data_IF_589167680678
#
_entry.id   IF_589167680678
#
_cell.length_a   1.000
_cell.length_b   1.000
_cell.length_c   1.000
_cell.angle_alpha   90.00
_cell.angle_beta   90.00
_cell.angle_gamma   90.00
#
_symmetry.space_group_name_H-M   'P 1'
#
loop_
_entity.id
_entity.type
_entity.pdbx_description
1 polymer ?
#
# COMPACT_ATOMS: atom_id res chain seq x y z
N UNK A 1 -2.67 -5.16 19.24
CA UNK A 1 -3.13 -6.72 19.46
C UNK A 1 -3.13 -7.22 17.81
N UNK A 2 -2.82 -7.72 16.68
CA UNK A 2 -3.15 -8.41 16.11
C UNK A 2 -3.78 -9.83 16.91
N UNK A 3 -5.41 -9.57 16.31
CA UNK A 3 -6.07 -10.90 16.87
C UNK A 3 -5.51 -12.21 15.31
N UNK A 4 -5.09 -12.97 15.24
CA UNK A 4 -4.59 -14.24 14.55
C UNK A 4 -6.00 -14.94 13.89
N UNK A 5 -6.56 -15.07 12.89
CA UNK A 5 -7.81 -16.16 12.34
C UNK A 5 -8.78 -15.82 13.19
N UNK A 6 -9.43 -14.88 13.36
CA UNK A 6 -10.06 -14.22 13.92
C UNK A 6 -11.83 -14.77 13.76
N UNK A 7 -11.87 -15.49 12.41
CA UNK A 7 -12.63 -15.67 12.18
C UNK A 7 -13.37 -17.00 12.53
N UNK A 8 -12.09 -17.69 13.47
CA UNK A 8 -12.93 -18.96 13.78
C UNK A 8 -13.00 -19.06 15.40
N UNK A 9 -12.90 -17.44 15.66
CA UNK A 9 -13.37 -17.23 17.35
C UNK A 9 -14.64 -16.92 17.22
N UNK A 10 -15.08 -17.32 18.35
CA UNK A 10 -16.49 -16.34 18.45
C UNK A 10 -16.37 -15.36 19.02
N UNK A 11 -17.03 -13.47 18.65
CA UNK A 11 -17.00 -12.49 18.66
C UNK A 11 -17.19 -11.95 20.43
N UNK A 12 -17.90 -13.17 20.91
CA UNK A 12 -18.12 -12.71 22.39
C UNK A 12 -16.97 -13.24 22.77
N UNK A 13 -16.14 -14.40 22.88
CA UNK A 13 -15.29 -14.69 23.41
C UNK A 13 -13.97 -13.36 23.15
N UNK A 14 -14.00 -12.87 22.05
CA UNK A 14 -12.93 -11.89 21.75
C UNK A 14 -13.01 -10.61 22.45
N UNK A 15 -14.53 -10.45 22.60
CA UNK A 15 -15.20 -9.12 23.89
C UNK A 15 -14.59 -9.65 25.07
N UNK A 16 -14.70 -10.39 25.07
CA UNK A 16 -14.84 -10.90 27.20
C UNK A 16 -12.84 -11.37 27.26
N UNK A 17 -12.16 -11.07 26.07
CA UNK A 17 -10.31 -11.05 26.13
C UNK A 17 -10.02 -9.52 26.40
N UNK A 18 -10.74 -9.07 25.23
CA UNK A 18 -10.70 -7.29 24.88
C UNK A 18 -10.75 -6.81 26.06
N UNK A 19 -12.07 -7.01 26.95
CA UNK A 19 -12.28 -5.91 28.17
C UNK A 19 -11.05 -6.51 29.26
N UNK A 20 -10.56 -7.53 29.19
CA UNK A 20 -9.42 -7.67 30.41
C UNK A 20 -8.39 -6.94 29.95
N UNK A 21 -8.05 -6.80 28.66
CA UNK A 21 -6.03 -5.91 28.55
C UNK A 21 -6.37 -5.04 29.29
N UNK A 22 -5.21 -4.82 29.48
CA UNK A 22 -4.53 -4.03 30.52
C UNK A 22 -4.64 -2.38 29.45
N UNK A 23 -4.60 -1.27 29.93
CA UNK A 23 -4.09 -0.23 29.13
C UNK A 23 -2.93 0.51 28.64
N UNK A 24 -2.69 0.94 27.04
CA UNK A 24 -0.94 1.01 27.50
C UNK A 24 -0.50 1.80 28.64
N UNK A 25 0.96 1.36 28.31
CA UNK A 25 2.44 2.15 29.38
C UNK A 25 1.70 3.62 29.47
N UNK A 26 1.41 4.31 30.63
CA UNK A 26 1.34 5.62 30.72
C UNK A 26 2.36 6.18 30.39
N UNK A 27 4.11 5.71 30.62
CA UNK A 27 5.37 6.62 29.97
C UNK A 27 5.52 6.76 28.91
N UNK A 28 4.56 6.27 27.73
CA UNK A 28 4.72 7.00 25.98
C UNK A 28 3.87 7.09 25.87
N UNK A 29 2.31 6.67 26.53
CA UNK A 29 0.88 6.93 25.95
C UNK A 29 0.31 8.22 26.61
N UNK A 30 -0.49 8.47 26.47
CA UNK A 30 -1.39 9.27 27.40
C UNK A 30 -2.68 8.43 27.88
N UNK A 31 -2.85 8.67 29.36
CA UNK A 31 -3.50 7.92 30.54
C UNK A 31 -4.71 7.07 29.59
N UNK A 32 -4.79 6.03 30.46
CA UNK A 32 -6.35 5.14 29.99
C UNK A 32 -6.34 4.92 28.17
N UNK A 33 -4.91 5.23 27.30
CA UNK A 33 -4.80 4.27 25.98
C UNK A 33 -5.45 3.52 25.77
N UNK A 34 -6.08 2.84 25.10
CA UNK A 34 -6.55 1.31 24.89
C UNK A 34 -5.44 1.00 23.66
N UNK A 35 -5.48 -1.10 23.93
CA UNK A 35 -4.39 -1.09 22.76
C UNK A 35 -4.90 -0.56 21.52
N UNK A 36 -4.58 -0.97 20.28
CA UNK A 36 -5.18 -0.62 19.20
C UNK A 36 -5.56 -2.47 18.48
N UNK A 37 -6.55 -2.74 18.44
CA UNK A 37 -6.84 -3.90 18.29
C UNK A 37 -7.47 -4.31 16.61
N UNK A 38 -6.89 -4.90 16.04
CA UNK A 38 -7.04 -5.87 14.18
C UNK A 38 -7.45 -7.22 14.32
N UNK A 39 -8.62 -7.30 13.53
CA UNK A 39 -8.73 -9.14 13.42
C UNK A 39 -8.51 -9.33 12.36
N UNK A 40 -7.53 -9.86 11.76
CA UNK A 40 -7.58 -11.12 10.66
C UNK A 40 -8.95 -12.36 10.60
N UNK A 41 -9.60 -11.57 9.76
CA UNK A 41 -11.07 -12.31 9.44
C UNK A 41 -11.05 -11.75 7.49
N UNK A 42 -10.77 -12.92 6.79
CA UNK A 42 -11.43 -13.15 5.69
C UNK A 42 -12.30 -14.14 5.40
N UNK A 43 -13.19 -13.36 4.18
CA UNK A 43 -15.07 -13.69 4.35
C UNK A 43 -15.11 -15.40 3.71
N UNK A 44 -14.95 -16.39 4.56
CA UNK A 44 -15.46 -17.85 4.27
C UNK A 44 -16.81 -17.99 4.23
N UNK A 45 -17.49 -17.24 3.04
CA UNK A 45 -18.87 -17.62 2.71
C UNK A 45 -20.02 -17.04 4.21
N UNK A 46 -21.32 -17.15 3.74
CA UNK A 46 -22.05 -16.17 4.26
C UNK A 46 -22.61 -16.04 5.85
N UNK A 47 -22.10 -17.13 6.40
CA UNK A 47 -22.41 -17.46 7.73
C UNK A 47 -21.81 -16.57 9.25
N UNK A 48 -20.57 -16.09 8.92
CA UNK A 48 -20.18 -15.15 9.09
C UNK A 48 -19.53 -13.69 8.82
N UNK A 49 -19.91 -12.62 9.47
CA UNK A 49 -19.88 -11.00 8.48
C UNK A 49 -18.74 -10.71 9.32
N UNK A 50 -18.14 -9.84 8.57
CA UNK A 50 -17.01 -8.93 9.25
C UNK A 50 -17.37 -8.02 10.41
N UNK A 51 -18.59 -7.43 10.22
CA UNK A 51 -19.32 -6.57 11.01
C UNK A 51 -19.97 -7.19 12.40
N UNK A 52 -20.11 -8.20 12.45
CA UNK A 52 -19.89 -8.80 13.90
C UNK A 52 -18.05 -8.49 14.75
N UNK A 53 -17.42 -8.56 13.90
CA UNK A 53 -16.09 -8.13 14.47
C UNK A 53 -15.08 -6.36 14.64
N UNK A 54 -16.05 -5.87 13.89
CA UNK A 54 -15.86 -4.27 13.76
C UNK A 54 -16.44 -3.54 14.93
N UNK A 55 -17.03 -3.67 15.67
CA UNK A 55 -17.37 -3.20 17.25
C UNK A 55 -16.39 -3.88 17.81
N UNK A 56 -15.15 -4.51 18.21
CA UNK A 56 -14.36 -4.91 18.77
C UNK A 56 -13.10 -4.54 18.52
N UNK A 57 -12.65 -4.33 17.29
CA UNK A 57 -11.32 -3.67 16.79
C UNK A 57 -11.71 -3.16 15.28
N UNK A 58 -10.55 -2.78 14.60
CA UNK A 58 -10.25 -2.78 12.85
C UNK A 58 -10.93 -4.05 12.51
N UNK A 59 -10.58 -4.27 11.25
CA UNK A 59 -11.11 -5.59 10.59
C UNK A 59 -9.95 -5.60 9.29
N UNK A 60 -8.99 -6.69 8.76
CA UNK A 60 -8.24 -6.99 7.83
C UNK A 60 -9.14 -6.73 6.90
N UNK A 61 -9.10 -5.45 5.69
CA UNK A 61 -10.06 -5.33 4.75
C UNK A 61 -9.31 -6.71 3.32
N UNK A 62 -9.64 -7.83 3.14
CA UNK A 62 -9.01 -8.52 2.43
C UNK A 62 -9.58 -8.34 0.89
N UNK A 63 -10.82 -7.35 0.62
CA UNK A 63 -11.38 -6.88 -0.33
C UNK A 63 -10.15 -6.10 -0.99
N UNK A 64 -9.74 -5.35 -0.05
CA UNK A 64 -8.34 -3.95 -0.76
C UNK A 64 -7.35 -4.45 -1.59
N UNK A 65 -6.95 -5.95 -1.23
CA UNK A 65 -5.68 -6.50 -1.76
C UNK A 65 -6.45 -7.00 -2.72
N UNK A 66 -7.44 -7.63 -3.34
CA UNK A 66 -8.05 -8.26 -4.20
C UNK A 66 -8.13 -7.49 -5.19
N UNK A 67 -9.15 -6.42 -4.79
CA UNK A 67 -9.62 -5.41 -5.65
C UNK A 67 -8.50 -4.90 -6.54
N UNK A 68 -7.88 -4.25 -5.58
CA UNK A 68 -6.15 -3.38 -5.86
C UNK A 68 -4.86 -4.91 -7.01
N UNK A 69 -5.35 -5.95 -6.81
CA UNK A 69 -4.70 -6.37 -6.96
C UNK A 69 -5.16 -6.75 -8.93
N UNK A 70 -6.60 -7.12 -9.04
CA UNK A 70 -6.99 -7.40 -10.37
C UNK A 70 -6.80 -5.91 -11.14
N UNK A 71 -7.13 -4.76 -10.83
CA UNK A 71 -7.14 -3.30 -11.26
C UNK A 71 -5.93 -3.28 -11.55
N UNK A 72 -4.92 -3.55 -10.83
CA UNK A 72 -3.24 -3.57 -11.44
C UNK A 72 -3.12 -4.22 -12.45
N UNK A 73 -3.20 -5.10 -12.08
CA UNK A 73 -3.28 -6.70 -13.32
C UNK A 73 -3.81 -6.43 -14.41
N UNK A 74 -4.83 -5.20 -14.48
CA UNK A 74 -5.93 -5.48 -16.03
C UNK A 74 -6.67 -6.46 -15.74
N UNK A 75 -7.13 -7.79 -14.58
CA UNK A 75 -7.52 -8.90 -14.26
C UNK A 75 -9.87 -8.42 -14.61
N UNK A 76 -10.10 -9.37 -15.30
CA UNK A 76 -11.96 -9.43 -15.41
C UNK A 76 -11.96 -7.85 -15.74
N UNK A 77 -11.16 -7.29 -17.20
CA UNK A 77 -11.69 -5.71 -17.39
C UNK A 77 -11.71 -4.86 -16.81
N UNK A 78 -11.02 -5.03 -15.03
CA UNK A 78 -10.59 -3.23 -15.01
C UNK A 78 -9.30 -2.58 -14.60
N UNK A 79 -9.55 -1.57 -14.72
CA UNK A 79 -8.77 -0.25 -15.15
C UNK A 79 -8.84 0.68 -13.96
N UNK A 80 -7.04 1.38 -13.95
CA UNK A 80 -7.16 2.42 -13.21
C UNK A 80 -7.95 3.17 -12.83
N UNK A 81 -8.76 3.74 -13.90
CA UNK A 81 -10.00 4.50 -14.35
C UNK A 81 -11.26 3.86 -12.85
N UNK A 82 -11.36 2.73 -12.66
CA UNK A 82 -12.38 2.19 -11.96
C UNK A 82 -12.13 2.48 -10.72
N UNK A 83 -10.96 3.27 -10.28
CA UNK A 83 -10.15 3.70 -8.83
C UNK A 83 -11.28 5.17 -8.06
N UNK A 84 -11.89 5.76 -9.18
CA UNK A 84 -12.53 6.92 -9.20
C UNK A 84 -12.99 6.70 -7.83
N UNK A 85 -13.92 6.23 -7.13
CA UNK A 85 -14.43 5.61 -6.50
C UNK A 85 -14.38 4.84 -4.91
N UNK A 86 -12.78 4.34 -4.80
CA UNK A 86 -12.36 3.60 -4.19
C UNK A 86 -12.59 3.65 -2.82
N UNK A 87 -13.37 2.52 -2.47
CA UNK A 87 -13.90 2.20 -0.96
C UNK A 87 -14.76 1.45 -0.82
N UNK A 88 -15.90 2.22 0.40
CA UNK A 88 -16.45 1.23 1.04
C UNK A 88 -18.17 1.28 0.19
N UNK A 89 -18.54 2.39 -0.72
CA UNK A 89 -19.34 2.66 -1.26
C UNK A 89 -19.67 2.19 -2.39
N UNK A 90 -18.03 2.60 -3.64
CA UNK A 90 -18.36 1.78 -4.90
C UNK A 90 -17.55 0.59 -4.98
N UNK A 91 -16.50 -0.19 -3.47
CA UNK A 91 -16.54 -1.20 -4.02
C UNK A 91 -17.00 -2.39 -2.79
N UNK A 92 -17.68 -1.86 -2.13
CA UNK A 92 -18.69 -2.79 -1.18
C UNK A 92 -17.53 -3.48 0.12
N UNK A 93 -16.60 -2.25 0.46
CA UNK A 93 -15.66 -2.44 1.16
C UNK A 93 -16.43 -2.15 2.85
N UNK A 94 -15.40 -2.25 4.05
CA UNK A 94 -15.57 -1.85 5.37
C UNK A 94 -15.29 -0.27 5.83
N UNK A 95 -15.73 0.06 6.10
CA UNK A 95 -15.61 1.64 6.89
C UNK A 95 -14.81 2.09 6.77
N UNK A 96 -13.97 3.43 7.02
CA UNK A 96 -12.55 3.21 6.68
C UNK A 96 -12.30 3.65 8.26
N UNK A 97 -12.51 3.79 9.40
CA UNK A 97 -12.67 3.60 10.47
C UNK A 97 -12.28 2.14 11.14
N UNK A 98 -13.54 1.26 10.30
CA UNK A 98 -13.10 -0.12 10.78
C UNK A 98 -11.94 -0.84 10.12
N UNK A 99 -11.38 -0.45 9.10
CA UNK A 99 -10.07 -1.48 8.04
C UNK A 99 -9.11 -1.28 8.32
N UNK A 100 -8.41 -2.03 7.99
CA UNK A 100 -6.87 -2.46 8.15
C UNK A 100 -6.35 -2.68 6.75
N UNK A 101 -5.69 -1.78 5.75
CA UNK A 101 -5.50 -2.49 4.23
C UNK A 101 -4.21 -2.84 4.08
N UNK A 102 -4.06 -3.52 2.91
CA UNK A 102 -2.38 -3.88 3.06
C UNK A 102 -2.61 -4.77 1.15
N UNK A 103 -1.68 -4.19 0.27
CA UNK A 103 -1.51 -5.29 -1.14
C UNK A 103 -1.12 -6.63 -1.07
N UNK A 104 -0.22 -6.99 -0.16
CA UNK A 104 0.18 -8.14 0.41
C UNK A 104 0.06 -8.30 1.81
N UNK A 105 -0.12 -9.70 2.49
CA UNK A 105 0.83 -10.42 3.92
C UNK A 105 1.26 -11.16 3.19
N UNK A 106 1.77 -12.09 4.93
CA UNK A 106 2.56 -13.08 4.70
C UNK A 106 1.73 -14.58 4.40
N UNK A 107 0.56 -14.37 4.07
CA UNK A 107 -0.21 -15.45 3.49
C UNK A 107 -0.36 -15.86 2.19
N UNK A 108 -0.68 -14.44 1.92
CA UNK A 108 -1.09 -13.83 0.42
C UNK A 108 0.00 -14.33 -0.54
N UNK A 109 1.52 -13.81 -0.20
CA UNK A 109 2.37 -13.39 -0.88
C UNK A 109 2.88 -15.20 -1.32
N UNK A 110 2.38 -16.28 -0.36
CA UNK A 110 2.71 -17.85 -0.59
C UNK A 110 1.54 -18.34 -0.53
N UNK A 111 0.18 -17.48 -1.22
CA UNK A 111 -0.41 -18.67 -2.08
C UNK A 111 -1.48 -19.31 -1.03
N UNK A 112 -1.06 -19.13 0.66
CA UNK A 112 -2.26 -19.70 1.41
C UNK A 112 -3.21 -18.92 1.46
N UNK A 113 -3.51 -17.79 1.63
CA UNK A 113 -5.19 -17.07 1.82
C UNK A 113 -5.56 -16.16 0.25
N UNK A 114 -4.46 -16.68 -0.15
CA UNK A 114 -5.09 -16.14 -1.96
C UNK A 114 -4.19 -16.60 -3.30
N UNK A 115 -5.03 -16.53 -4.23
CA UNK A 115 -4.17 -16.80 -5.70
C UNK A 115 -2.92 -16.00 -5.89
N UNK A 116 -2.21 -16.72 -6.27
CA UNK A 116 -0.91 -16.62 -6.61
C UNK A 116 -0.86 -15.95 -8.22
N UNK A 117 -1.61 -16.10 -9.07
CA UNK A 117 -2.08 -15.14 -10.13
C UNK A 117 -2.26 -13.99 -9.97
N UNK A 118 -3.17 -13.68 -8.80
CA UNK A 118 -3.48 -12.19 -8.39
C UNK A 118 -3.23 -11.21 -7.58
N UNK A 119 -1.88 -12.20 -6.42
CA UNK A 119 -1.44 -11.48 -5.35
C UNK A 119 -0.50 -10.63 -5.93
N UNK A 120 -0.31 -8.94 -6.03
CA UNK A 120 1.35 -8.28 -5.81
C UNK A 120 1.60 -8.60 -5.06
N UNK A 121 3.09 -9.00 -5.42
CA UNK A 121 4.42 -9.28 -4.97
C UNK A 121 5.74 -8.27 -4.09
N UNK A 122 6.54 -8.62 -4.28
CA UNK A 122 7.78 -8.20 -4.30
C UNK A 122 8.55 -9.23 -5.20
N UNK A 123 8.12 -10.08 -5.54
CA UNK A 123 8.72 -10.74 -7.04
C UNK A 123 8.20 -9.85 -8.04
N UNK A 124 7.43 -8.84 -8.12
CA UNK A 124 6.81 -8.35 -8.83
C UNK A 124 7.20 -6.43 -8.60
N UNK A 125 8.51 -6.07 -9.02
CA UNK A 125 8.70 -5.09 -7.65
C UNK A 125 8.27 -3.66 -8.22
N UNK A 126 8.13 -3.67 -9.54
CA UNK A 126 7.31 -2.39 -10.60
C UNK A 126 5.92 -2.27 -9.97
N UNK A 127 5.10 -3.77 -10.37
CA UNK A 127 3.11 -3.43 -10.08
C UNK A 127 3.25 -3.39 -8.64
N UNK A 128 3.88 -4.10 -7.70
CA UNK A 128 3.89 -3.80 -6.18
C UNK A 128 4.23 -2.20 -5.39
N UNK A 129 5.34 -1.42 -5.95
CA UNK A 129 5.33 -0.61 -5.40
C UNK A 129 4.56 0.93 -5.91
N UNK A 130 4.15 0.68 -7.87
CA UNK A 130 2.86 1.11 -8.09
C UNK A 130 1.21 1.15 -7.43
N UNK A 131 1.15 -0.37 -6.88
CA UNK A 131 0.09 -0.44 -6.19
C UNK A 131 -0.16 0.09 -4.22
N UNK A 132 1.52 -0.21 -4.32
CA UNK A 132 1.39 0.61 -2.68
C UNK A 132 1.36 2.27 -2.93
N UNK A 133 1.71 2.62 -3.66
CA UNK A 133 1.69 4.07 -3.65
C UNK A 133 0.61 4.51 -4.49
N UNK A 134 -0.81 3.62 -4.68
CA UNK A 134 -1.90 4.17 -4.55
C UNK A 134 -2.80 3.73 -3.50
N UNK A 135 -2.24 2.70 -2.73
CA UNK A 135 -2.88 3.10 -1.44
C UNK A 135 -2.60 3.33 -0.11
N UNK A 136 -0.93 3.97 -0.44
CA UNK A 136 -0.57 4.93 0.50
C UNK A 136 -1.20 6.79 0.40
N UNK A 137 -1.80 6.45 -1.02
CA UNK A 137 -1.81 8.02 -1.75
C UNK A 137 -3.22 8.17 -1.39
N UNK A 138 -3.92 7.56 -1.50
CA UNK A 138 -5.67 7.07 -1.25
C UNK A 138 -5.99 7.39 -0.12
N UNK A 139 -7.67 8.30 0.66
CA UNK A 139 -7.74 8.29 1.98
C UNK A 139 -8.35 7.59 2.56
N UNK A 140 -8.45 5.69 2.04
CA UNK A 140 -9.10 4.87 2.82
C UNK A 140 -7.98 4.24 3.79
N UNK A 141 -8.77 3.79 4.75
CA UNK A 141 -8.53 2.69 6.12
C UNK A 141 -6.91 3.18 6.63
N UNK A 142 -6.23 2.12 7.52
CA UNK A 142 -5.23 2.72 7.80
C UNK A 142 -4.36 1.03 7.04
N UNK A 143 -2.91 1.85 6.62
CA UNK A 143 -2.41 0.83 5.67
C UNK A 143 -1.31 -0.05 6.29
N UNK A 144 -1.03 -0.98 5.70
CA UNK A 144 -0.37 -1.75 6.41
C UNK A 144 1.15 -2.27 5.53
N UNK A 145 2.06 -1.96 5.70
CA UNK A 145 3.08 -2.37 4.02
C UNK A 145 3.57 -3.17 4.42
N UNK A 146 4.12 -4.46 3.87
CA UNK A 146 4.81 -5.70 3.75
C UNK A 146 5.97 -5.31 3.85
N UNK A 147 6.74 -5.93 4.86
CA UNK A 147 8.30 -6.00 4.63
C UNK A 147 9.04 -7.82 4.66
N UNK A 148 8.92 -8.43 3.67
CA UNK A 148 9.58 -9.46 3.32
C UNK A 148 10.91 -10.15 3.82
N UNK A 149 11.22 -11.23 3.53
CA UNK A 149 12.43 -11.94 2.91
C UNK A 149 12.07 -12.80 1.95
N UNK A 150 13.40 -13.18 1.61
CA UNK A 150 13.40 -13.88 0.01
C UNK A 150 13.62 -15.20 0.19
N UNK A 151 13.06 -15.74 -0.19
CA UNK A 151 12.42 -17.57 -0.64
C UNK A 151 13.20 -17.88 -2.02
N UNK A 152 13.56 -19.30 -1.85
CA UNK A 152 13.08 -19.43 -4.00
C UNK A 152 12.10 -20.24 -4.24
N UNK A 153 11.39 -19.56 -4.67
CA UNK A 153 10.09 -19.27 -4.68
C UNK A 153 10.01 -21.00 -6.23
N UNK A 154 9.01 -21.77 -6.00
CA UNK A 154 9.08 -22.63 -6.85
C UNK A 154 7.85 -22.68 -7.25
N UNK A 155 7.40 -22.48 -8.31
CA UNK A 155 5.74 -22.17 -9.05
C UNK A 155 5.68 -23.50 -9.79
N UNK A 156 4.85 -24.25 -9.51
CA UNK A 156 4.13 -25.51 -10.05
C UNK A 156 2.69 -24.87 -11.01
N UNK A 157 2.32 -25.47 -11.94
CA UNK A 157 1.02 -24.85 -12.34
C UNK A 157 0.32 -26.67 -12.59
N UNK A 158 -1.20 -26.07 -11.83
CA UNK A 158 -1.77 -27.35 -11.83
C UNK A 158 -2.99 -27.03 -12.29
N UNK A 159 -4.44 -26.44 -11.65
CA UNK A 159 -5.52 -25.77 -11.79
C UNK A 159 -5.12 -24.02 -11.47
N UNK A 160 -4.45 -23.91 -10.41
CA UNK A 160 -3.71 -22.73 -10.42
C UNK A 160 -2.11 -22.38 -10.00
N UNK A 161 -1.75 -21.63 -9.97
CA UNK A 161 0.15 -21.85 -9.14
C UNK A 161 0.44 -21.81 -7.92
N UNK A 162 0.95 -23.01 -7.39
CA UNK A 162 1.56 -23.26 -6.39
C UNK A 162 2.82 -23.55 -6.25
N UNK A 163 3.12 -22.75 -4.39
CA UNK A 163 4.39 -22.24 -4.53
C UNK A 163 5.29 -23.75 -4.06
N UNK A 164 6.16 -24.94 -4.39
CA UNK A 164 6.34 -26.08 -3.61
C UNK A 164 7.19 -25.47 -2.14
N UNK A 165 7.74 -24.00 -2.61
CA UNK A 165 8.59 -23.75 -0.99
C UNK A 165 7.97 -22.76 -0.73
N UNK A 166 6.89 -22.11 -0.62
CA UNK A 166 6.17 -21.73 -0.06
C UNK A 166 6.10 -21.30 1.69
N UNK A 167 6.67 -22.81 2.79
CA UNK A 167 6.74 -23.31 3.32
C UNK A 167 8.22 -22.62 4.24
N UNK A 168 9.08 -22.06 3.05
CA UNK A 168 10.35 -22.15 3.55
C UNK A 168 10.56 -20.76 4.69
N UNK A 169 11.14 -21.20 5.75
CA UNK A 169 10.89 -20.07 6.50
C UNK A 169 12.41 -18.86 6.04
N UNK A 170 12.43 -18.23 7.37
CA UNK A 170 13.46 -16.73 7.16
C UNK A 170 14.37 -17.18 6.50
N UNK A 171 15.29 -16.71 6.22
CA UNK A 171 16.73 -16.80 6.26
C UNK A 171 17.46 -16.79 7.62
N UNK A 172 18.43 -18.00 8.09
CA UNK A 172 19.14 -18.32 9.07
C UNK A 172 20.31 -18.97 8.21
N UNK A 173 21.35 -18.77 9.48
CA UNK A 173 22.63 -19.79 9.19
C UNK A 173 22.53 -21.14 9.44
N UNK A 174 23.78 -22.21 9.39
CA UNK A 174 23.53 -23.43 9.57
C UNK A 174 23.65 -23.92 10.79
N UNK A 175 22.67 -23.29 11.87
CA UNK A 175 22.28 -23.61 13.37
C UNK A 175 20.80 -22.96 13.52
N UNK A 176 20.14 -22.72 12.68
CA UNK A 176 18.55 -22.37 12.15
C UNK A 176 18.84 -21.06 13.30
N UNK A 177 19.30 -20.39 13.24
CA UNK A 177 19.58 -18.86 13.70
C UNK A 177 19.13 -17.80 12.48
N UNK A 178 18.04 -17.01 13.04
CA UNK A 178 17.62 -16.17 12.00
C UNK A 178 18.55 -15.13 11.74
N UNK A 179 19.17 -14.64 10.18
CA UNK A 179 20.21 -14.14 10.03
C UNK A 179 20.19 -12.46 10.30
N UNK A 180 21.06 -11.34 10.93
CA UNK A 180 20.73 -10.37 10.77
C UNK A 180 20.45 -9.46 9.58
N UNK A 181 19.36 -8.94 9.46
CA UNK A 181 19.04 -7.63 8.52
C UNK A 181 20.28 -7.01 8.67
N UNK A 182 21.12 -6.79 7.28
CA UNK A 182 22.26 -6.16 6.94
C UNK A 182 21.85 -5.33 5.58
N UNK A 183 22.13 -3.60 6.13
CA UNK A 183 21.65 -2.77 5.13
C UNK A 183 22.58 -2.43 4.55
N UNK A 184 22.74 -1.64 3.28
CA UNK A 184 23.10 -1.19 2.41
C UNK A 184 23.48 0.53 2.78
N UNK A 185 24.64 0.75 2.16
CA UNK A 185 24.85 2.77 2.47
C UNK A 185 23.57 3.67 1.96
N UNK A 186 22.95 2.88 0.74
CA UNK A 186 21.63 4.03 0.20
C UNK A 186 20.39 3.19 0.90
N UNK A 187 20.90 2.73 1.95
CA UNK A 187 19.49 2.59 2.89
C UNK A 187 18.46 0.88 2.63
N UNK A 188 18.91 0.82 1.28
CA UNK A 188 18.40 -0.84 1.04
C UNK A 188 18.98 -2.20 2.20
N UNK A 189 18.07 -3.26 1.60
CA UNK A 189 18.68 -4.56 2.56
C UNK A 189 19.43 -5.60 1.36
N UNK A 190 20.06 -6.47 1.81
CA UNK A 190 20.78 -7.46 0.95
C UNK A 190 19.52 -8.15 0.57
N UNK A 191 18.83 -8.30 -0.59
CA UNK A 191 17.57 -8.31 -1.35
C UNK A 191 18.34 -10.32 -1.17
N UNK A 192 18.97 -10.90 -1.23
CA UNK A 192 18.99 -12.55 -0.98
C UNK A 192 18.67 -12.76 0.08
N UNK A 193 18.60 -11.86 0.91
CA UNK A 193 18.00 -12.55 2.34
C UNK A 193 16.99 -11.47 2.46
N UNK A 194 17.08 -10.45 3.04
CA UNK A 194 15.77 -9.61 3.26
C UNK A 194 15.48 -8.57 2.21
N UNK A 195 14.48 -8.72 1.97
CA UNK A 195 13.42 -7.68 0.97
C UNK A 195 13.32 -6.23 1.25
N UNK A 196 12.91 -5.86 2.75
CA UNK A 196 12.96 -4.48 2.95
C UNK A 196 11.96 -3.86 2.28
N UNK A 197 11.13 -4.23 1.56
CA UNK A 197 10.04 -3.26 0.69
C UNK A 197 9.58 -1.77 1.14
N UNK A 198 9.79 -1.40 3.09
CA UNK A 198 9.82 -0.23 3.74
C UNK A 198 11.24 0.63 3.72
N UNK A 199 12.05 0.33 2.88
CA UNK A 199 13.30 0.99 2.67
C UNK A 199 13.09 0.76 1.02
N UNK A 200 12.43 0.55 0.04
CA UNK A 200 12.31 1.15 -0.99
C UNK A 200 11.81 2.77 -1.54
N UNK A 201 12.83 3.19 -1.77
CA UNK A 201 12.35 4.96 -1.83
C UNK A 201 11.02 5.12 -2.01
N UNK A 202 10.45 4.39 -3.74
CA UNK A 202 8.85 5.04 -3.37
C UNK A 202 8.21 4.55 -2.79
N UNK A 203 8.37 3.66 -1.81
CA UNK A 203 8.03 3.14 -0.71
C UNK A 203 7.91 4.00 0.42
N UNK A 204 9.03 4.09 1.07
CA UNK A 204 8.72 4.94 2.00
C UNK A 204 8.73 6.81 2.23
N UNK A 205 9.03 7.31 0.82
CA UNK A 205 8.61 8.82 0.18
C UNK A 205 7.01 8.56 0.40
N UNK A 206 6.42 7.36 -0.20
CA UNK A 206 4.78 7.10 -0.10
C UNK A 206 4.24 7.22 1.51
N UNK A 207 5.02 6.40 2.38
CA UNK A 207 4.74 6.90 3.48
C UNK A 207 4.67 8.32 4.39
N UNK A 208 5.69 9.06 3.76
CA UNK A 208 5.71 10.76 4.31
C UNK A 208 5.04 11.21 3.80
N UNK A 209 4.73 11.12 2.51
CA UNK A 209 3.33 11.59 1.68
C UNK A 209 2.02 11.08 2.36
N UNK A 210 1.80 10.17 2.40
CA UNK A 210 0.32 10.23 3.53
C UNK A 210 0.40 10.84 4.91
N UNK A 211 1.44 10.93 5.66
CA UNK A 211 1.67 11.70 6.71
C UNK A 211 1.30 13.22 6.57
N UNK A 212 1.66 13.45 5.43
CA UNK A 212 1.99 14.91 4.97
C UNK A 212 0.54 15.37 4.40
N UNK A 213 -0.23 14.70 4.08
CA UNK A 213 -1.67 14.92 3.57
C UNK A 213 -2.62 14.27 4.46
N UNK A 214 -2.47 13.43 5.30
CA UNK A 214 -3.33 12.98 6.32
C UNK A 214 -4.62 12.88 5.91
N UNK A 215 -5.66 13.37 6.44
CA UNK A 215 -7.15 13.85 5.68
C UNK A 215 -7.84 14.17 5.10
N UNK A 216 -6.63 14.65 4.25
CA UNK A 216 -6.83 15.53 2.73
C UNK A 216 -7.98 14.85 1.97
N UNK A 217 -9.04 15.56 1.24
CA UNK A 217 -9.61 14.94 0.47
C UNK A 217 -9.10 14.45 -0.79
N UNK A 218 -9.10 13.51 -1.95
CA UNK A 218 -9.33 13.14 -3.62
C UNK A 218 -9.67 14.72 -4.16
N UNK A 219 -8.99 15.37 -4.56
CA UNK A 219 -9.32 16.12 -5.82
C UNK A 219 -8.60 16.41 -6.78
N UNK A 220 -9.42 16.93 -7.75
CA UNK A 220 -8.79 16.97 -9.63
C UNK A 220 -8.48 15.99 -9.93
N UNK A 221 -9.43 14.66 -9.86
CA UNK A 221 -9.12 13.64 -10.26
C UNK A 221 -9.07 13.54 -12.05
N UNK A 222 -8.21 13.14 -12.59
CA UNK A 222 -8.00 12.56 -14.30
C UNK A 222 -7.74 11.53 -14.20
N UNK A 223 -8.69 10.83 -15.44
CA UNK A 223 -7.67 9.53 -15.88
C UNK A 223 -8.20 9.17 -17.43
N UNK A 224 -7.80 8.91 -18.08
CA UNK A 224 -8.02 8.35 -19.79
C UNK A 224 -8.81 7.46 -20.22
N UNK A 225 -10.18 7.12 -19.29
CA UNK A 225 -10.63 6.05 -19.35
C UNK A 225 -10.24 4.61 -19.16
N UNK A 226 -8.62 4.69 -19.21
CA UNK A 226 -7.95 3.26 -19.25
C UNK A 226 -7.35 3.00 -18.07
N UNK A 227 -5.73 2.97 -18.14
CA UNK A 227 -4.63 2.87 -17.08
C UNK A 227 -4.10 3.96 -16.71
N UNK A 228 -4.59 5.26 -17.16
CA UNK A 228 -3.58 6.41 -16.23
C UNK A 228 -4.30 7.11 -15.42
N UNK A 229 -3.95 7.43 -14.32
CA UNK A 229 -4.96 8.63 -13.35
C UNK A 229 -3.67 9.19 -12.89
N UNK A 230 -4.69 10.48 -12.35
CA UNK A 230 -3.79 11.38 -11.78
C UNK A 230 -4.63 12.02 -10.79
N UNK A 231 -4.30 12.43 -9.34
CA UNK A 231 -5.34 13.35 -8.61
C UNK A 231 -4.45 13.89 -7.53
N UNK A 232 -5.28 15.21 -6.73
CA UNK A 232 -4.03 15.44 -6.06
C UNK A 232 -5.24 15.27 -4.20
N UNK A 233 -4.26 15.29 -3.35
CA UNK A 233 -4.82 14.96 -2.29
C UNK A 233 -4.78 16.35 -1.67
N UNK A 234 -6.08 17.07 -1.40
CA UNK A 234 -6.20 18.57 -1.11
C UNK A 234 -5.23 19.00 -2.18
N UNK A 235 -4.97 20.47 -1.09
CA UNK A 235 -4.01 21.61 -1.64
C UNK A 235 -2.01 20.64 -1.37
N UNK A 236 -1.93 19.50 -0.96
CA UNK A 236 -0.36 19.17 0.27
C UNK A 236 0.02 18.68 -1.29
N UNK A 237 -0.44 17.68 -1.80
CA UNK A 237 0.11 16.77 -2.52
C UNK A 237 -0.64 16.26 -4.24
N UNK A 238 0.08 15.86 -4.75
CA UNK A 238 -0.05 15.31 -6.45
C UNK A 238 0.52 14.50 -6.83
N UNK A 239 -0.28 13.57 -7.47
CA UNK A 239 -0.08 11.97 -7.98
C UNK A 239 -0.57 11.42 -9.31
N UNK A 240 0.45 11.37 -10.08
CA UNK A 240 0.04 10.50 -11.22
C UNK A 240 0.67 9.00 -11.37
N UNK A 241 -0.16 8.19 -12.29
CA UNK A 241 0.24 6.69 -12.08
C UNK A 241 -0.15 6.43 -13.27
N UNK A 242 0.73 5.88 -13.92
CA UNK A 242 0.97 4.71 -15.66
C UNK A 242 0.94 3.63 -15.72
N UNK A 243 0.23 2.91 -15.74
CA UNK A 243 -0.07 1.54 -16.03
C UNK A 243 -0.62 0.90 -17.64
N UNK A 244 -0.52 1.99 -18.36
CA UNK A 244 -1.14 2.02 -19.74
C UNK A 244 0.41 2.13 -20.62
N UNK A 245 -0.27 1.43 -22.25
CA UNK A 245 1.14 1.04 -23.09
C UNK A 245 2.14 2.50 -23.82
N UNK A 246 0.88 3.54 -23.10
CA UNK A 246 1.32 5.37 -24.04
C UNK A 246 1.86 6.03 -22.66
N UNK A 247 3.02 6.94 -22.32
CA UNK A 247 2.91 7.68 -21.82
C UNK A 247 2.05 8.48 -21.54
N UNK A 248 1.59 9.33 -20.07
CA UNK A 248 0.63 10.14 -19.97
C UNK A 248 1.54 11.71 -20.53
N UNK A 249 0.78 11.99 -20.75
CA UNK A 249 1.23 13.88 -21.24
C UNK A 249 -0.24 14.74 -21.63
N UNK A 250 -0.64 15.60 -20.48
CA UNK A 250 -1.28 16.07 -20.10
C UNK A 250 -0.73 17.50 -19.65
N UNK A 251 -1.78 18.98 -19.41
CA UNK A 251 -1.74 19.81 -18.71
C UNK A 251 -2.83 19.84 -18.10
N UNK A 252 -2.69 19.86 -16.50
CA UNK A 252 -3.83 19.66 -15.97
C UNK A 252 -3.51 20.50 -14.51
N UNK A 253 -4.47 21.40 -13.96
CA UNK A 253 -4.49 21.25 -12.44
C UNK A 253 -3.83 20.58 -10.84
N UNK A 254 -2.75 20.92 -10.49
CA UNK A 254 -2.41 19.69 -9.17
C UNK A 254 -2.74 20.42 -8.01
N UNK A 255 -3.58 21.86 -7.91
CA UNK A 255 -4.04 21.83 -6.56
C UNK A 255 -2.94 22.39 -6.00
N UNK A 256 -1.59 21.89 -5.93
CA UNK A 256 -0.53 22.34 -4.95
C UNK A 256 0.01 24.15 -5.70
N UNK A 257 0.20 24.85 -4.57
CA UNK A 257 1.42 26.47 -4.81
C UNK A 257 2.06 26.38 -5.69
N UNK A 258 2.08 27.59 -7.19
CA UNK A 258 3.23 27.56 -8.01
C UNK A 258 4.67 27.39 -7.20
N UNK A 259 5.59 26.54 -7.98
CA UNK A 259 7.28 26.28 -7.64
C UNK A 259 7.07 25.11 -8.64
N UNK A 260 8.24 24.95 -7.96
CA UNK A 260 9.25 23.64 -8.70
C UNK A 260 9.37 22.74 -7.54
N UNK A 261 8.77 21.70 -7.67
CA UNK A 261 8.86 20.46 -6.83
C UNK A 261 9.67 18.79 -7.57
N UNK A 262 10.22 18.57 -6.59
CA UNK A 262 10.82 17.29 -6.87
C UNK A 262 9.81 16.06 -6.53
N UNK A 263 10.33 15.47 -7.70
CA UNK A 263 9.55 14.05 -7.58
C UNK A 263 10.70 13.04 -6.79
N UNK A 264 9.29 12.86 -5.51
CA UNK A 264 9.83 11.41 -4.43
C UNK A 264 9.52 10.22 -4.72
N UNK A 265 9.30 10.23 -6.29
CA UNK A 265 9.37 8.30 -6.63
C UNK A 265 10.54 8.32 -7.33
N UNK A 266 11.00 9.27 -8.15
CA UNK A 266 12.54 8.84 -9.07
C UNK A 266 13.42 9.49 -8.02
N UNK A 267 13.57 10.06 -7.39
CA UNK A 267 14.64 10.97 -6.08
C UNK A 267 14.01 11.32 -4.62
N UNK A 268 14.38 12.71 -4.50
CA UNK A 268 13.94 13.58 -3.37
C UNK A 268 14.49 14.92 -3.78
N UNK A 269 14.08 15.64 -2.57
CA UNK A 269 14.33 17.21 -2.40
C UNK A 269 15.86 16.23 -0.99
N UNK A 270 17.39 17.11 -1.58
CA UNK A 270 18.44 16.58 -0.41
C UNK A 270 19.15 18.34 -1.05
N UNK A 271 19.44 18.85 -0.19
CA UNK A 271 20.19 19.90 0.15
C UNK A 271 19.76 21.43 -1.03
N UNK A 272 18.63 21.24 -0.87
CA UNK A 272 17.61 22.05 -1.73
C UNK A 272 17.57 21.78 -3.12
N UNK A 273 18.29 20.89 -3.42
CA UNK A 273 18.04 20.28 -4.93
C UNK A 273 17.33 19.16 -5.02
N UNK A 274 16.68 18.78 -6.28
CA UNK A 274 16.12 17.49 -7.03
C UNK A 274 16.85 16.63 -7.10
N UNK A 275 17.19 15.38 -6.53
CA UNK A 275 18.14 13.96 -6.76
C UNK A 275 17.14 13.48 -8.25
N UNK A 276 15.95 13.60 -8.55
CA UNK A 276 14.89 13.27 -9.67
C UNK A 276 14.58 13.93 -10.60
N UNK A 277 13.57 13.20 -10.97
CA UNK A 277 12.70 14.37 -11.80
C UNK A 277 11.68 15.72 -10.96
N UNK A 278 11.63 16.50 -12.14
CA UNK A 278 11.17 17.97 -11.18
C UNK A 278 9.51 18.15 -11.55
N UNK A 279 8.71 18.67 -11.22
CA UNK A 279 7.89 19.53 -11.60
C UNK A 279 7.63 20.90 -11.40
N UNK A 280 7.03 21.72 -12.54
CA UNK A 280 7.37 23.25 -12.68
C UNK A 280 5.45 23.32 -12.39
N UNK A 281 4.88 23.84 -11.16
CA UNK A 281 3.90 24.11 -11.16
C UNK A 281 3.25 25.87 -11.49
N UNK A 282 2.90 26.43 -12.04
CA UNK A 282 2.64 27.58 -12.45
C UNK A 282 1.75 28.49 -11.63
N UNK A 283 1.50 29.51 -11.85
CA UNK A 283 1.03 30.47 -10.59
C UNK A 283 -0.78 30.14 -10.60
N UNK A 284 -0.99 29.48 -11.45
CA UNK A 284 -2.86 29.27 -11.71
C UNK A 284 -2.54 27.60 -10.94
N UNK A 285 -1.49 26.60 -10.32
CA UNK A 285 -1.38 25.54 -9.80
C UNK A 285 -1.29 24.79 -10.65
N UNK A 286 -1.61 25.22 -12.67
CA UNK A 286 -0.85 24.18 -13.11
C UNK A 286 0.20 23.59 -13.75
N UNK A 287 -0.05 22.15 -14.04
CA UNK A 287 1.18 21.96 -14.38
C UNK A 287 1.17 21.03 -16.04
N UNK A 288 2.38 20.97 -16.26
CA UNK A 288 2.76 19.85 -17.69
C UNK A 288 3.31 18.78 -17.28
N UNK A 289 2.12 17.85 -17.00
CA UNK A 289 2.50 16.21 -16.61
C UNK A 289 2.73 15.38 -17.47
N UNK A 290 3.94 14.85 -17.24
CA UNK A 290 4.77 13.87 -18.04
C UNK A 290 4.87 12.38 -17.62
N UNK A 291 4.36 11.26 -17.66
CA UNK A 291 4.54 9.78 -17.24
C UNK A 291 4.86 8.66 -17.77
N UNK A 292 6.50 8.20 -18.55
CA UNK A 292 6.60 6.96 -19.64
C UNK A 292 6.37 6.05 -19.30
N UNK A 293 5.72 5.67 -19.79
CA UNK A 293 5.14 4.02 -19.63
C UNK A 293 6.36 3.08 -19.60
N UNK A 294 7.52 3.11 -19.80
CA UNK A 294 8.93 2.60 -20.26
C UNK A 294 9.98 2.79 -18.37
N UNK A 295 9.56 3.72 -17.84
CA UNK A 295 10.37 3.69 -16.52
C UNK A 295 10.21 3.04 -15.70
N UNK A 296 11.14 2.88 -14.58
CA UNK A 296 11.38 1.99 -13.91
C UNK A 296 10.32 2.07 -12.71
N UNK A 297 9.56 2.97 -12.21
CA UNK A 297 8.53 3.55 -11.72
C UNK A 297 8.15 4.30 -12.54
N UNK A 298 6.91 4.21 -13.68
CA UNK A 298 5.75 4.80 -14.27
C UNK A 298 4.84 6.08 -13.43
N UNK A 299 5.35 6.28 -12.69
CA UNK A 299 4.75 7.27 -11.22
C UNK A 299 5.53 8.32 -10.73
N UNK A 300 4.68 9.82 -10.65
CA UNK A 300 5.24 10.44 -10.47
C UNK A 300 4.97 10.84 -9.09
N UNK A 301 4.88 11.79 -7.97
CA UNK A 301 4.30 12.24 -6.26
C UNK A 301 5.13 13.22 -5.75
N UNK A 302 4.44 14.52 -5.92
CA UNK A 302 4.87 15.49 -5.23
C UNK A 302 4.10 15.97 -3.51
N UNK A 303 4.66 16.46 -2.90
CA UNK A 303 3.80 17.24 -1.81
C UNK A 303 4.58 18.21 -1.73
N UNK A 304 3.91 19.45 -0.67
CA UNK A 304 3.91 20.75 -0.57
C UNK A 304 6.03 20.68 0.20
N UNK A 305 6.56 19.66 0.75
CA UNK A 305 7.64 19.98 1.64
C UNK A 305 8.39 19.19 0.57
N UNK A 306 8.35 19.22 -0.49
CA UNK A 306 9.51 18.40 -1.71
C UNK A 306 9.62 19.74 -2.68
N UNK A 307 9.01 21.05 -2.71
CA UNK A 307 9.12 22.27 -3.04
C UNK A 307 10.71 22.85 -2.75
N UNK A 308 11.11 23.84 -4.03
CA UNK A 308 12.20 24.37 -3.78
C UNK A 308 11.91 25.77 -3.79
#
# INVERSE_FOLDING_TARGET
MWSDVSQYQWPQDLRNIIARLHTLNGTYFPANSRPLVYHEYEEHGPNIKASKYTPLGRVIEFKNHDNLARVFRGLNGHRLSDLRDYGPKGWGMLATEDAVVMVDNHDLQRGYAGDLNVTVTFYEPRLLKMTTAFMLAWPYAVPRVMSSYYWPRKLEVWDRYVDRNSDTGPPHDSGDRIVDVKRNPDLSCDTSQWICEHRWRPIYNMVRFRNIVGSEPVVQWWDNTNNQIAFSRGNKAFIAINNDVKSIEMTNSTGLPGGTYCDIISGGLIDGMCTGRTLTVDSEGTAHIFVDNTWEDPMIAFHINAKI
#
